data_IF_708546778764
#
_entry.id   IF_708546778764
#
_cell.length_a   1.000
_cell.length_b   1.000
_cell.length_c   1.000
_cell.angle_alpha   90.00
_cell.angle_beta   90.00
_cell.angle_gamma   90.00
#
_symmetry.space_group_name_H-M   'P 1'
#
loop_
_entity.id
_entity.type
_entity.pdbx_description
1 polymer ?
#
# COMPACT_ATOMS: atom_id res chain seq x y z
N UNK A 1 3.20 -6.63 -21.67
CA UNK A 1 3.87 -5.99 -20.16
C UNK A 1 4.37 -7.49 -19.72
N UNK A 2 6.20 -7.31 -19.38
CA UNK A 2 6.53 -8.49 -18.32
C UNK A 2 6.13 -8.58 -16.95
N UNK A 3 6.61 -9.87 -17.14
CA UNK A 3 6.28 -10.31 -15.57
C UNK A 3 7.02 -9.18 -14.30
N UNK A 4 7.95 -8.76 -14.88
CA UNK A 4 8.71 -8.05 -14.02
C UNK A 4 8.09 -7.16 -13.96
N UNK A 5 7.97 -6.14 -14.80
CA UNK A 5 7.29 -4.69 -15.08
C UNK A 5 5.83 -5.00 -14.04
N UNK A 6 5.09 -6.12 -14.10
CA UNK A 6 3.58 -6.14 -13.60
C UNK A 6 4.19 -6.04 -12.17
N UNK A 7 5.08 -7.00 -11.43
CA UNK A 7 5.04 -6.91 -10.13
C UNK A 7 5.37 -5.58 -9.46
N UNK A 8 5.86 -4.70 -9.89
CA UNK A 8 5.79 -3.53 -9.03
C UNK A 8 4.51 -2.78 -8.75
N UNK A 9 3.81 -2.92 -10.33
CA UNK A 9 2.17 -2.78 -10.68
C UNK A 9 1.21 -3.21 -9.43
N UNK A 10 2.23 -4.17 -9.25
CA UNK A 10 1.21 -5.41 -7.95
C UNK A 10 0.99 -4.55 -7.00
N UNK A 11 1.89 -3.93 -6.27
CA UNK A 11 2.22 -3.86 -5.26
C UNK A 11 1.40 -2.09 -5.16
N UNK A 12 1.68 -0.82 -5.95
CA UNK A 12 0.73 -0.07 -6.37
C UNK A 12 -0.43 -0.20 -6.12
N UNK A 13 -1.24 -1.02 -6.93
CA UNK A 13 -2.74 -1.74 -7.44
C UNK A 13 -3.28 -2.22 -5.98
N UNK A 14 -2.37 -2.91 -5.40
CA UNK A 14 -2.81 -3.48 -3.82
C UNK A 14 -2.96 -2.12 -3.02
N UNK A 15 -2.25 -1.05 -3.06
CA UNK A 15 -1.96 0.17 -2.16
C UNK A 15 -3.01 1.02 -2.55
N UNK A 16 -3.79 0.92 -3.57
CA UNK A 16 -4.50 2.21 -4.55
C UNK A 16 -4.05 3.37 -5.19
N UNK A 17 -2.22 2.79 -5.58
CA UNK A 17 -1.83 4.32 -5.96
C UNK A 17 -1.45 3.82 -7.53
N UNK A 18 -2.62 3.48 -7.87
CA UNK A 18 -2.78 3.27 -9.89
C UNK A 18 -3.47 4.05 -10.50
N UNK A 19 -3.25 4.43 -12.04
CA UNK A 19 -4.25 4.97 -13.07
C UNK A 19 -5.42 4.11 -12.68
N UNK A 20 -6.52 4.88 -13.32
CA UNK A 20 -7.38 3.83 -14.46
C UNK A 20 -6.73 2.98 -15.90
N UNK A 21 -5.57 3.38 -15.73
CA UNK A 21 -4.99 2.91 -17.41
C UNK A 21 -3.74 1.25 -16.92
N UNK A 22 -3.31 2.00 -15.74
CA UNK A 22 -2.34 0.74 -14.45
C UNK A 22 -2.83 -0.51 -14.35
N UNK A 23 -4.20 0.21 -14.05
CA UNK A 23 -5.12 -1.03 -13.02
C UNK A 23 -5.87 -1.63 -14.10
N UNK A 24 -6.41 -1.62 -15.23
CA UNK A 24 -6.53 -2.48 -16.90
C UNK A 24 -5.00 -3.01 -17.09
N UNK A 25 -3.92 -2.54 -17.16
CA UNK A 25 -2.89 -3.26 -17.62
C UNK A 25 -2.29 -4.50 -16.62
N UNK A 26 -2.74 -4.33 -15.32
CA UNK A 26 -2.60 -5.34 -14.03
C UNK A 26 -3.58 -6.46 -14.29
N UNK A 27 -4.69 -6.21 -14.28
CA UNK A 27 -6.16 -6.99 -14.39
C UNK A 27 -5.58 -7.91 -15.55
N UNK A 28 -5.36 -7.11 -16.44
CA UNK A 28 -5.16 -8.29 -18.21
C UNK A 28 -4.08 -9.06 -17.62
N UNK A 29 -2.84 -8.74 -17.31
CA UNK A 29 -2.30 -9.76 -17.02
C UNK A 29 -2.44 -10.64 -16.23
N UNK A 30 -3.09 -10.57 -15.05
CA UNK A 30 -2.78 -11.45 -13.87
C UNK A 30 -4.22 -12.29 -14.24
N UNK A 31 -5.11 -11.86 -15.40
CA UNK A 31 -5.99 -12.93 -16.17
C UNK A 31 -5.36 -13.76 -16.63
N UNK A 32 -4.16 -13.70 -17.82
CA UNK A 32 -3.37 -14.45 -18.58
C UNK A 32 -2.56 -15.15 -17.61
N UNK A 33 -1.65 -14.31 -16.68
CA UNK A 33 0.06 -15.24 -16.33
C UNK A 33 -0.85 -15.67 -14.72
N UNK A 34 -0.49 -16.97 -14.64
CA UNK A 34 -1.13 -17.63 -13.29
C UNK A 34 -0.21 -17.43 -12.19
N UNK A 35 1.39 -17.17 -13.05
CA UNK A 35 2.03 -16.63 -11.49
C UNK A 35 2.30 -15.26 -11.44
N UNK A 36 1.87 -14.19 -12.33
CA UNK A 36 1.85 -12.93 -11.42
C UNK A 36 0.15 -13.17 -10.13
N UNK A 37 -0.82 -13.87 -10.55
CA UNK A 37 -2.05 -14.14 -10.07
C UNK A 37 -1.64 -14.46 -8.77
N UNK A 38 -1.34 -15.86 -8.75
CA UNK A 38 -0.34 -16.20 -7.71
C UNK A 38 0.12 -15.49 -6.29
N UNK A 39 1.29 -14.31 -7.24
CA UNK A 39 1.64 -13.36 -6.31
C UNK A 39 1.17 -12.62 -5.92
N UNK A 40 0.05 -11.90 -6.26
CA UNK A 40 -1.56 -11.25 -6.17
C UNK A 40 -2.09 -11.83 -4.44
N UNK A 41 -2.73 -12.76 -4.92
CA UNK A 41 -3.14 -13.26 -3.48
C UNK A 41 -1.72 -13.77 -3.01
N UNK A 42 -0.78 -14.24 -2.74
CA UNK A 42 0.11 -14.26 -1.48
C UNK A 42 -0.01 -13.11 -0.78
N UNK A 43 0.94 -11.85 -1.69
CA UNK A 43 1.48 -10.19 -1.02
C UNK A 43 0.05 -9.86 -0.64
N UNK A 44 -1.36 -10.21 -1.29
CA UNK A 44 -2.91 -9.73 -0.53
C UNK A 44 -3.17 -10.24 0.96
N UNK A 45 -2.51 -11.47 1.35
CA UNK A 45 -2.73 -12.04 2.06
C UNK A 45 -2.00 -11.69 3.48
N UNK A 46 -0.67 -11.47 3.15
CA UNK A 46 0.17 -10.89 3.94
C UNK A 46 0.07 -9.39 4.59
N UNK A 47 -0.21 -8.59 3.67
CA UNK A 47 -1.38 -7.33 3.66
C UNK A 47 -2.46 -7.51 4.79
N UNK A 48 -3.60 -8.19 4.73
CA UNK A 48 -4.64 -8.75 5.30
C UNK A 48 -4.18 -9.13 6.74
N UNK A 49 -3.13 -9.93 6.72
CA UNK A 49 -2.76 -10.77 8.19
C UNK A 49 -1.78 -9.51 9.29
N UNK A 50 -1.14 -8.79 8.30
CA UNK A 50 -0.30 -7.44 8.82
C UNK A 50 -1.42 -6.22 9.34
N UNK A 51 -3.02 -6.07 8.74
CA UNK A 51 -3.57 -5.42 8.90
C UNK A 51 -4.64 -5.98 10.46
N UNK A 52 -4.80 -7.22 10.86
CA UNK A 52 -5.08 -7.79 11.76
C UNK A 52 -4.14 -7.79 13.25
N UNK A 53 -3.00 -7.53 12.70
CA UNK A 53 -1.90 -7.24 13.59
C UNK A 53 -2.64 -6.35 14.91
N UNK A 54 -3.65 -5.40 14.87
CA UNK A 54 -4.15 -4.06 15.49
C UNK A 54 -3.56 -2.59 14.84
N UNK A 55 -4.46 -1.92 14.71
CA UNK A 55 -4.28 -0.51 15.18
C UNK A 55 -3.35 0.01 16.22
N UNK A 56 -2.08 0.54 15.61
CA UNK A 56 -1.24 1.47 16.60
C UNK A 56 -1.50 2.25 16.96
N UNK A 57 -2.26 2.26 18.33
CA UNK A 57 -2.67 3.63 19.39
C UNK A 57 -1.81 4.30 19.60
N UNK A 58 -1.80 5.67 18.82
CA UNK A 58 -0.60 6.41 19.21
C UNK A 58 -0.97 6.71 20.82
N UNK A 59 0.19 6.95 21.73
CA UNK A 59 -0.04 7.35 23.11
C UNK A 59 -1.07 8.74 23.19
N UNK A 60 -1.75 9.14 24.28
CA UNK A 60 -2.75 9.59 24.24
C UNK A 60 -2.26 11.26 24.24
N UNK A 61 -0.76 11.29 24.70
CA UNK A 61 -0.49 12.61 24.41
C UNK A 61 0.36 13.17 23.23
N UNK A 62 0.00 11.67 22.37
CA UNK A 62 0.80 12.04 21.05
C UNK A 62 0.28 13.16 20.05
N UNK A 63 -0.83 13.15 19.86
CA UNK A 63 -1.19 14.57 18.88
C UNK A 63 -1.01 16.16 20.11
N UNK A 64 -1.13 16.03 21.00
CA UNK A 64 -0.61 16.98 22.04
C UNK A 64 0.71 17.73 21.73
N UNK A 65 2.24 16.59 21.90
CA UNK A 65 2.93 17.05 21.76
C UNK A 65 3.51 17.21 19.81
N UNK A 66 2.68 16.72 18.99
CA UNK A 66 3.00 16.96 17.65
C UNK A 66 2.71 18.62 17.37
N UNK A 67 1.35 18.86 18.00
CA UNK A 67 0.78 20.01 17.41
C UNK A 67 1.61 21.26 18.52
N UNK A 68 2.47 21.01 19.68
CA UNK A 68 3.44 22.03 20.19
C UNK A 68 4.59 21.79 19.63
N UNK A 69 4.96 20.56 19.22
CA UNK A 69 6.18 21.37 18.30
C UNK A 69 6.14 21.51 17.14
N UNK A 70 5.35 21.48 16.44
CA UNK A 70 4.85 22.17 14.76
C UNK A 70 4.60 24.04 14.82
N UNK A 71 4.08 24.02 16.12
CA UNK A 71 4.20 25.47 17.02
C UNK A 71 5.02 26.15 17.19
N UNK A 72 6.65 25.19 17.41
CA UNK A 72 7.74 26.05 17.77
C UNK A 72 8.90 25.78 16.63
N UNK A 73 8.51 25.41 15.61
CA UNK A 73 9.16 25.48 14.44
C UNK A 73 8.32 26.27 13.66
N UNK A 74 7.61 26.27 13.27
CA UNK A 74 6.84 27.84 12.77
C UNK A 74 6.81 28.96 13.54
N UNK A 75 7.97 29.40 14.96
CA UNK A 75 7.97 30.70 15.14
C UNK A 75 9.28 31.13 14.48
N UNK A 76 8.81 32.25 14.06
CA UNK A 76 10.24 32.68 13.38
C UNK A 76 11.02 33.01 14.10
#
# INVERSE_FOLDING_TARGET
>A
MKCEEVYAWIQAYLDTEVTPEEERMVERHIRSCIACRKRLVELAQIIRQLEKTGELTPRQDFTRRLLERIRQERKP
#
